data_IF_725545935575
#
_entry.id   IF_725545935575
#
_cell.length_a   1.000
_cell.length_b   1.000
_cell.length_c   1.000
_cell.angle_alpha   90.00
_cell.angle_beta   90.00
_cell.angle_gamma   90.00
#
_symmetry.space_group_name_H-M   'P 1'
#
loop_
_entity.id
_entity.type
_entity.pdbx_description
1 polymer ?
#
# COMPACT_ATOMS: atom_id res chain seq x y z
N UNK A 1 -10.73 -20.47 36.98
CA UNK A 1 -9.36 -20.77 35.72
C UNK A 1 -8.91 -21.17 34.52
N UNK A 2 -9.87 -22.46 34.19
CA UNK A 2 -9.99 -22.92 33.31
C UNK A 2 -10.37 -22.48 31.97
N UNK A 3 -11.83 -21.38 32.45
CA UNK A 3 -13.04 -21.06 31.19
C UNK A 3 -11.89 -19.87 30.50
N UNK A 4 -11.05 -18.83 31.47
CA UNK A 4 -10.34 -18.08 30.99
C UNK A 4 -9.13 -18.53 30.04
N UNK A 5 -8.48 -19.48 30.23
CA UNK A 5 -7.82 -19.81 29.55
C UNK A 5 -7.91 -20.46 28.35
N UNK A 6 -8.66 -21.54 28.33
CA UNK A 6 -9.78 -21.88 27.02
C UNK A 6 -10.10 -20.45 26.13
N UNK A 7 -10.50 -19.48 26.91
CA UNK A 7 -10.99 -17.81 25.97
C UNK A 7 -9.75 -17.38 25.24
N UNK A 8 -8.64 -17.35 25.91
CA UNK A 8 -7.52 -16.93 25.98
C UNK A 8 -6.99 -17.51 24.40
N UNK A 9 -7.17 -19.00 24.63
CA UNK A 9 -6.71 -19.68 23.49
C UNK A 9 -7.36 -19.66 22.40
N UNK A 10 -8.53 -19.32 22.65
CA UNK A 10 -9.36 -19.29 21.14
C UNK A 10 -9.37 -18.16 20.44
N UNK A 11 -9.19 -16.70 21.37
CA UNK A 11 -8.81 -15.76 21.30
C UNK A 11 -7.58 -15.71 20.05
N UNK A 12 -6.17 -16.67 20.65
CA UNK A 12 -5.18 -16.22 19.98
C UNK A 12 -5.32 -17.44 18.37
N UNK A 13 -5.91 -18.43 18.38
CA UNK A 13 -6.70 -19.27 17.67
C UNK A 13 -7.07 -18.58 16.48
N UNK A 14 -8.04 -17.75 16.53
CA UNK A 14 -8.69 -16.59 15.65
C UNK A 14 -8.12 -15.78 15.16
N UNK A 15 -7.57 -14.98 16.03
CA UNK A 15 -6.39 -13.70 15.42
C UNK A 15 -5.44 -14.34 14.64
N UNK A 16 -4.51 -15.21 15.15
CA UNK A 16 -3.68 -16.44 14.22
C UNK A 16 -4.22 -16.37 12.53
N UNK A 17 -5.61 -16.80 12.68
CA UNK A 17 -5.98 -17.38 11.53
C UNK A 17 -6.76 -16.26 10.74
N UNK A 18 -6.87 -15.11 11.46
CA UNK A 18 -7.21 -13.41 10.49
C UNK A 18 -6.31 -12.89 10.53
N UNK A 19 -4.95 -12.78 10.98
CA UNK A 19 -3.60 -12.83 10.62
C UNK A 19 -3.05 -13.55 9.23
N UNK A 20 -3.28 -14.41 9.49
CA UNK A 20 -2.89 -15.87 7.74
C UNK A 20 -3.50 -14.99 7.06
N UNK A 21 -5.16 -15.01 6.90
CA UNK A 21 -5.95 -14.60 5.84
C UNK A 21 -5.53 -13.55 5.36
N UNK A 22 -5.32 -12.59 6.14
CA UNK A 22 -4.77 -11.01 6.00
C UNK A 22 -3.64 -11.02 5.26
N UNK A 23 -2.43 -11.73 5.22
CA UNK A 23 -1.31 -11.83 5.00
C UNK A 23 -1.39 -12.27 3.69
N UNK A 24 -1.87 -13.65 3.22
CA UNK A 24 -2.37 -14.06 1.92
C UNK A 24 -2.94 -13.42 1.22
N UNK A 25 -4.03 -12.37 1.40
CA UNK A 25 -4.59 -11.22 0.91
C UNK A 25 -3.23 -10.06 0.38
N UNK A 26 -2.72 -10.10 1.51
CA UNK A 26 -1.39 -8.78 1.09
C UNK A 26 -0.32 -9.10 0.02
N UNK A 27 -0.01 -10.69 0.06
CA UNK A 27 0.52 -11.62 -1.27
C UNK A 27 0.18 -11.10 -2.41
N UNK A 28 -1.06 -11.69 -2.51
CA UNK A 28 -2.04 -11.66 -3.78
C UNK A 28 -2.12 -10.31 -4.21
N UNK A 29 -2.28 -9.70 -3.35
CA UNK A 29 -2.42 -8.22 -3.70
C UNK A 29 -1.19 -7.31 -4.85
N UNK A 30 -0.09 -7.76 -3.66
CA UNK A 30 1.26 -7.47 -4.11
C UNK A 30 1.98 -7.91 -5.76
N UNK A 31 1.48 -9.25 -6.03
CA UNK A 31 1.51 -9.76 -6.98
C UNK A 31 0.60 -9.45 -8.01
N UNK A 32 -0.41 -9.08 -7.84
CA UNK A 32 -1.18 -8.08 -8.72
C UNK A 32 -1.29 -7.17 -9.40
N UNK A 33 -0.13 -6.01 -8.12
CA UNK A 33 0.19 -4.76 -8.28
C UNK A 33 1.51 -4.72 -9.24
N UNK A 34 2.32 -5.54 -8.63
CA UNK A 34 3.81 -5.71 -9.36
C UNK A 34 3.86 -5.89 -10.60
N UNK A 35 2.61 -6.93 -11.03
CA UNK A 35 2.18 -7.24 -12.66
C UNK A 35 1.52 -5.77 -13.26
N UNK A 36 1.01 -5.04 -12.73
CA UNK A 36 0.65 -3.79 -13.46
C UNK A 36 2.18 -2.78 -14.09
N UNK A 37 2.55 -2.95 -12.97
CA UNK A 37 4.00 -2.02 -12.59
C UNK A 37 4.68 -2.52 -14.26
N UNK A 38 5.04 -4.22 -14.77
CA UNK A 38 5.76 -4.57 -15.05
C UNK A 38 5.37 -3.79 -16.67
N UNK A 39 4.42 -2.65 -17.07
CA UNK A 39 4.24 -2.29 -18.25
C UNK A 39 5.19 -0.60 -18.11
N UNK A 40 5.82 -0.33 -17.06
CA UNK A 40 6.47 0.58 -16.66
C UNK A 40 7.36 0.45 -17.67
N UNK A 41 8.11 -0.27 -17.81
CA UNK A 41 9.76 -0.53 -18.75
C UNK A 41 10.92 0.72 -17.99
N UNK A 42 11.35 1.62 -18.38
CA UNK A 42 12.45 2.34 -17.87
C UNK A 42 11.99 2.53 -16.15
N UNK A 43 10.80 2.87 -15.78
CA UNK A 43 10.62 3.34 -14.67
C UNK A 43 9.94 2.41 -13.77
N UNK A 44 10.39 1.42 -13.69
CA UNK A 44 9.73 0.00 -13.53
C UNK A 44 10.68 -0.22 -12.05
N UNK A 45 11.86 0.47 -11.88
CA UNK A 45 13.02 0.80 -10.06
C UNK A 45 12.06 1.65 -9.33
N UNK A 46 11.56 2.58 -10.02
CA UNK A 46 11.39 3.69 -8.86
C UNK A 46 9.88 3.15 -9.05
N UNK A 47 9.22 2.74 -9.55
CA UNK A 47 8.23 1.89 -9.68
C UNK A 47 7.85 1.02 -8.13
N UNK A 48 8.56 0.10 -8.40
CA UNK A 48 8.55 -0.88 -7.30
C UNK A 48 9.30 -0.25 -6.33
N UNK A 49 9.90 0.96 -6.06
CA UNK A 49 10.19 1.49 -4.73
C UNK A 49 8.91 2.13 -4.17
N UNK A 50 8.21 2.89 -5.02
CA UNK A 50 7.67 3.66 -4.93
C UNK A 50 6.08 2.52 -3.94
N UNK A 51 5.70 1.47 -4.42
CA UNK A 51 5.03 0.26 -4.51
C UNK A 51 5.47 -0.33 -3.07
N UNK A 52 7.07 -0.61 -2.63
CA UNK A 52 7.52 -0.95 -1.79
C UNK A 52 7.02 -0.16 -0.37
N UNK A 53 7.57 1.76 -0.38
CA UNK A 53 7.07 2.64 0.29
C UNK A 53 5.35 2.71 0.70
N UNK A 54 4.72 2.47 0.02
CA UNK A 54 3.96 2.39 0.54
C UNK A 54 2.69 1.14 1.32
N UNK A 55 3.46 0.15 0.99
CA UNK A 55 3.13 -1.11 2.26
C UNK A 55 3.38 0.02 3.47
N UNK A 56 4.36 0.58 3.72
CA UNK A 56 4.90 1.36 4.89
C UNK A 56 3.99 2.63 5.46
N UNK A 57 3.93 3.37 4.03
CA UNK A 57 3.12 4.73 4.48
C UNK A 57 2.17 5.04 3.26
N UNK A 58 0.48 4.33 3.56
CA UNK A 58 -0.42 4.21 2.44
C UNK A 58 -0.95 4.84 2.09
N UNK A 59 -0.96 6.33 3.30
CA UNK A 59 -0.66 7.66 2.82
C UNK A 59 0.27 8.64 2.88
N UNK A 60 0.23 9.26 1.36
CA UNK A 60 1.66 9.82 1.29
C UNK A 60 0.79 10.91 -0.26
N UNK A 61 2.38 11.94 0.05
CA UNK A 61 2.06 12.83 -0.82
C UNK A 61 3.30 13.21 -1.60
N UNK A 62 3.36 13.95 -2.84
CA UNK A 62 4.16 14.15 -3.76
C UNK A 62 5.67 14.76 -3.03
N UNK A 63 5.50 15.55 -2.12
CA UNK A 63 6.90 16.03 -1.56
C UNK A 63 7.36 15.13 -0.20
N UNK A 64 6.29 14.41 0.39
CA UNK A 64 6.68 13.03 0.88
C UNK A 64 7.98 11.82 0.16
N UNK A 65 6.66 11.45 -0.97
CA UNK A 65 7.30 10.25 -1.98
C UNK A 65 8.96 11.23 -2.45
N UNK A 66 9.22 12.19 -3.41
CA UNK A 66 9.89 12.95 -3.47
C UNK A 66 11.09 12.96 -2.69
N UNK A 67 10.77 12.97 -1.36
CA UNK A 67 12.43 12.82 -0.10
C UNK A 67 12.32 11.66 0.26
N UNK A 68 11.32 10.78 0.27
CA UNK A 68 12.14 9.19 0.66
C UNK A 68 12.28 8.47 -0.19
N UNK A 69 12.26 8.70 -1.92
CA UNK A 69 12.50 7.83 -3.25
C UNK A 69 13.76 8.81 -3.72
N UNK A 70 14.30 10.11 -3.07
CA UNK A 70 15.44 10.64 -3.51
C UNK A 70 15.54 11.14 -4.74
N UNK A 71 13.80 11.51 -5.40
CA UNK A 71 13.56 11.99 -6.73
C UNK A 71 13.25 13.38 -6.59
N UNK A 72 13.66 13.99 -8.25
CA UNK A 72 12.78 15.41 -8.03
C UNK A 72 11.13 15.24 -8.13
N UNK A 73 10.82 16.45 -7.68
CA UNK A 73 9.38 16.88 -7.33
C UNK A 73 7.98 16.24 -8.41
N UNK A 74 9.53 16.52 -9.72
CA UNK A 74 8.57 16.24 -11.18
C UNK A 74 8.37 14.33 -11.51
N UNK A 75 9.75 13.84 -11.03
CA UNK A 75 9.47 12.66 -11.49
C UNK A 75 8.65 12.30 -10.18
N UNK A 76 8.37 12.14 -9.01
CA UNK A 76 7.50 11.70 -7.81
C UNK A 76 6.16 12.23 -8.53
N UNK A 77 5.62 13.23 -9.01
CA UNK A 77 4.59 13.70 -9.53
C UNK A 77 4.29 12.87 -10.59
N UNK A 78 4.97 12.54 -11.76
CA UNK A 78 4.50 11.50 -12.56
C UNK A 78 4.67 10.36 -12.89
N UNK A 79 5.04 9.73 -11.46
CA UNK A 79 4.97 8.18 -10.66
C UNK A 79 3.87 8.44 -10.36
N UNK A 80 3.42 8.93 -9.55
CA UNK A 80 2.01 9.02 -8.66
C UNK A 80 0.88 9.17 -9.45
N UNK A 81 0.88 9.90 -10.63
CA UNK A 81 -0.02 9.92 -11.77
C UNK A 81 -0.12 9.22 -12.78
N UNK A 82 0.68 7.71 -12.84
CA UNK A 82 0.66 6.32 -13.58
C UNK A 82 0.55 5.17 -12.60
N UNK A 83 0.47 5.50 -11.15
CA UNK A 83 -0.04 4.71 -9.92
C UNK A 83 -1.39 4.63 -9.91
N UNK A 84 -1.96 5.94 -10.14
CA UNK A 84 -3.26 6.29 -10.04
C UNK A 84 -3.89 6.09 -11.71
N UNK A 85 -3.76 5.97 -12.72
CA UNK A 85 -3.31 5.43 -14.05
C UNK A 85 -3.78 4.00 -13.78
N UNK A 86 -3.02 3.08 -13.46
CA UNK A 86 -2.94 1.66 -12.76
C UNK A 86 -4.18 1.56 -11.90
N UNK A 87 -4.83 2.09 -11.32
CA UNK A 87 -5.99 1.98 -9.75
C UNK A 87 -5.30 1.98 -8.56
N UNK A 88 -3.30 1.49 -8.33
CA UNK A 88 -3.25 1.65 -7.37
C UNK A 88 -3.51 2.70 -5.96
N UNK A 89 -3.03 3.99 -6.78
CA UNK A 89 -3.29 4.73 -5.79
C UNK A 89 -5.18 5.40 -6.18
N UNK A 90 -5.55 6.08 -5.12
CA UNK A 90 -6.36 6.87 -5.08
C UNK A 90 -6.28 8.51 -4.48
N UNK A 91 -7.07 9.58 -4.93
CA UNK A 91 -5.95 10.37 -4.36
C UNK A 91 -7.72 11.17 -3.59
N UNK A 92 -7.83 11.41 -1.49
CA UNK A 92 -8.38 11.63 -1.26
C UNK A 92 -9.11 12.91 -0.89
N UNK A 93 -8.06 14.06 -0.95
CA UNK A 93 -8.24 15.22 -0.53
C UNK A 93 -9.42 16.52 -1.18
N UNK A 94 -9.60 15.81 -2.51
CA UNK A 94 -10.24 16.99 -3.75
C UNK A 94 -9.61 18.52 -3.43
N UNK A 95 -8.42 18.18 -2.87
CA UNK A 95 -7.87 19.76 -2.89
C UNK A 95 -6.97 19.99 -4.39
N UNK A 96 -6.37 21.24 -4.69
CA UNK A 96 -5.38 21.79 -6.10
C UNK A 96 -4.18 21.68 -5.11
N UNK A 97 -3.84 21.54 -3.58
CA UNK A 97 -2.06 21.53 -3.19
C UNK A 97 -2.30 20.62 -1.89
N UNK A 98 -1.17 20.21 -1.58
CA UNK A 98 -1.00 19.08 -0.62
C UNK A 98 -1.77 18.13 -1.16
N UNK A 99 -2.30 17.55 -1.96
CA UNK A 99 -2.63 16.38 -2.04
C UNK A 99 -2.33 14.88 -1.69
N UNK A 100 -3.28 14.42 -0.92
CA UNK A 100 -2.60 12.69 -0.49
C UNK A 100 -3.16 11.82 -0.83
N UNK A 101 -2.64 10.92 -1.30
CA UNK A 101 -3.07 9.74 -2.03
C UNK A 101 -3.16 8.50 -1.40
N UNK A 102 -3.76 7.87 -1.39
CA UNK A 102 -4.02 6.31 -0.16
C UNK A 102 -4.19 5.49 -0.99
N UNK A 103 -3.44 4.24 -0.78
CA UNK A 103 -2.85 2.70 -1.18
C UNK A 103 -4.53 2.13 -0.96
N UNK A 104 -5.56 2.40 -1.65
CA UNK A 104 -6.79 2.26 -0.66
C UNK A 104 -6.73 0.65 -0.90
N UNK A 105 -6.77 -0.13 -1.73
CA UNK A 105 -6.86 -1.34 -1.97
C UNK A 105 -6.32 -2.13 -0.87
N UNK A 106 -4.72 -2.03 -0.35
CA UNK A 106 -4.47 -2.19 0.49
C UNK A 106 -5.04 -2.20 2.06
N UNK A 107 -5.27 -0.84 2.13
CA UNK A 107 -6.03 -0.48 3.37
C UNK A 107 -7.22 -1.41 4.07
N UNK A 108 -8.00 -2.18 2.79
CA UNK A 108 -9.21 -2.68 2.77
C UNK A 108 -8.72 -3.75 3.27
N UNK A 109 -7.82 -4.20 3.29
CA UNK A 109 -7.09 -5.50 3.85
C UNK A 109 -7.16 -5.85 4.97
N UNK A 110 -7.07 -4.39 6.02
CA UNK A 110 -7.43 -4.86 7.41
C UNK A 110 -8.89 -4.06 7.86
N UNK A 111 -9.37 -4.11 7.29
CA UNK A 111 -11.27 -3.67 7.47
C UNK A 111 -11.76 -5.36 7.78
#
# INVERSE_FOLDING_TARGET
>A
MEHWIKFFLNGCIETAKSGRSTLEKIIKLRQEDEAKLFKLGKRSKTAHNLLKLLYSYPFSSIPFISRELKISHQSASKIIAEFQKSGILRETTGYSRNRIFVYDEYMKLFR
#
